data_IF_661937091719
#
_entry.id   IF_661937091719
#
_cell.length_a   1.000
_cell.length_b   1.000
_cell.length_c   1.000
_cell.angle_alpha   90.00
_cell.angle_beta   90.00
_cell.angle_gamma   90.00
#
_symmetry.space_group_name_H-M   'P 1'
#
loop_
_entity.id
_entity.type
_entity.pdbx_description
1 polymer ?
#
# COMPACT_ATOMS: atom_id res chain seq x y z
N UNK A 1 11.20 11.73 -8.00
CA UNK A 1 12.13 13.16 -7.67
C UNK A 1 13.49 12.96 -7.35
N UNK A 2 13.82 11.37 -5.99
CA UNK A 2 14.85 11.63 -5.77
C UNK A 2 15.78 11.25 -6.91
N UNK A 3 15.83 10.27 -7.99
CA UNK A 3 16.30 9.85 -9.08
C UNK A 3 16.18 10.67 -9.79
N UNK A 4 15.56 11.66 -9.89
CA UNK A 4 15.58 12.72 -11.51
C UNK A 4 16.31 14.13 -10.89
N UNK A 5 16.17 14.37 -9.22
CA UNK A 5 17.49 15.39 -8.83
C UNK A 5 18.76 14.61 -8.94
N UNK A 6 18.99 13.33 -9.08
CA UNK A 6 19.87 13.12 -8.84
C UNK A 6 20.61 13.05 -10.59
N UNK A 7 19.93 13.32 -11.27
CA UNK A 7 20.13 12.83 -12.53
C UNK A 7 20.27 14.00 -13.37
N UNK A 8 19.63 14.90 -12.99
CA UNK A 8 19.74 16.18 -13.50
C UNK A 8 19.91 17.78 -13.60
N UNK A 9 21.18 17.00 -11.60
CA UNK A 9 22.39 18.01 -10.99
C UNK A 9 21.60 19.55 -10.85
N UNK A 10 20.12 19.72 -11.34
CA UNK A 10 19.49 21.34 -10.88
C UNK A 10 18.76 20.89 -9.91
N UNK A 11 18.21 20.21 -9.12
CA UNK A 11 17.65 19.86 -7.47
C UNK A 11 18.37 19.41 -6.59
N UNK A 12 18.39 20.49 -5.23
CA UNK A 12 19.56 20.03 -4.28
C UNK A 12 18.95 18.97 -3.66
N UNK A 13 19.53 17.93 -3.06
CA UNK A 13 19.05 16.43 -2.58
C UNK A 13 18.20 17.36 -1.28
N UNK A 14 17.17 17.08 -0.76
CA UNK A 14 16.47 17.06 0.37
C UNK A 14 17.34 16.85 1.37
N UNK A 15 17.43 17.91 2.47
CA UNK A 15 17.93 17.66 3.61
C UNK A 15 17.33 16.63 4.58
N UNK A 16 17.66 16.01 5.74
CA UNK A 16 17.20 15.16 6.35
C UNK A 16 16.34 15.75 7.31
N UNK A 17 16.39 17.26 7.71
CA UNK A 17 15.21 17.84 8.11
C UNK A 17 14.26 17.99 7.63
N UNK A 18 14.25 17.85 6.43
CA UNK A 18 13.15 17.91 5.23
C UNK A 18 12.38 16.83 4.91
N UNK A 19 12.59 15.38 4.97
CA UNK A 19 12.47 14.10 4.95
C UNK A 19 11.73 14.05 6.43
N UNK A 20 12.51 14.32 7.05
CA UNK A 20 12.01 13.94 8.54
C UNK A 20 10.49 14.74 8.91
N UNK A 21 10.07 16.02 8.35
CA UNK A 21 9.05 17.09 8.73
C UNK A 21 8.43 16.23 7.96
N UNK A 22 8.36 15.85 6.18
CA UNK A 22 7.78 15.03 5.64
C UNK A 22 6.94 14.35 6.01
N UNK A 23 7.74 12.94 6.67
CA UNK A 23 7.61 12.07 7.19
C UNK A 23 6.50 11.96 8.25
N UNK A 24 7.23 12.95 9.35
CA UNK A 24 6.17 13.04 10.53
C UNK A 24 4.73 13.84 10.23
N UNK A 25 4.79 14.75 9.23
CA UNK A 25 3.36 15.62 9.28
C UNK A 25 2.64 14.55 8.12
N UNK A 26 3.18 13.58 7.34
CA UNK A 26 2.36 12.90 6.49
C UNK A 26 1.80 11.56 7.43
N UNK A 27 2.57 11.03 8.23
CA UNK A 27 2.36 9.74 9.45
C UNK A 27 1.19 10.65 9.87
N UNK A 28 1.20 11.78 10.59
CA UNK A 28 0.35 12.31 11.39
C UNK A 28 -0.94 12.53 10.29
N UNK A 29 -0.97 13.17 9.90
CA UNK A 29 -1.81 12.54 9.12
C UNK A 29 -2.95 11.96 8.28
N UNK A 30 -2.20 10.90 7.93
CA UNK A 30 -2.79 9.24 7.58
C UNK A 30 -3.19 8.73 8.81
N UNK A 31 -3.00 9.01 10.32
CA UNK A 31 -3.37 8.53 11.15
C UNK A 31 -5.41 9.88 11.57
N UNK A 32 -4.89 10.60 11.57
CA UNK A 32 -5.82 11.40 11.74
C UNK A 32 -7.38 11.40 10.67
N UNK A 33 -6.51 10.81 9.65
CA UNK A 33 -7.45 11.04 8.20
C UNK A 33 -8.40 9.54 8.70
N UNK A 34 -7.32 8.43 9.08
CA UNK A 34 -7.84 6.82 9.31
C UNK A 34 -8.95 7.28 10.48
N UNK A 35 -9.03 8.00 11.11
CA UNK A 35 -10.12 8.33 12.72
C UNK A 35 -11.91 8.04 11.75
N UNK A 36 -12.37 9.25 11.15
CA UNK A 36 -13.27 9.41 10.32
C UNK A 36 -13.65 7.51 9.19
N UNK A 37 -12.39 7.73 9.02
CA UNK A 37 -12.87 6.30 8.00
C UNK A 37 -13.21 5.04 8.09
N UNK A 38 -12.33 4.53 9.65
CA UNK A 38 -12.47 3.48 10.36
C UNK A 38 -13.77 2.82 10.55
N UNK A 39 -14.90 3.42 11.03
CA UNK A 39 -15.70 2.88 11.07
C UNK A 39 -16.60 2.40 8.94
N UNK A 40 -16.49 3.16 8.60
CA UNK A 40 -16.35 3.04 7.01
C UNK A 40 -15.62 1.88 6.36
N UNK A 41 -14.74 1.72 6.47
CA UNK A 41 -13.86 0.75 6.48
C UNK A 41 -13.27 -0.47 7.04
N UNK A 42 -13.87 -0.53 8.00
CA UNK A 42 -12.65 -1.95 8.73
C UNK A 42 -14.46 -2.55 9.69
N UNK A 43 -15.48 -1.03 9.92
CA UNK A 43 -16.60 -2.27 10.64
C UNK A 43 -17.72 -2.39 9.44
N UNK A 44 -17.94 -1.29 8.36
CA UNK A 44 -19.42 -1.31 7.66
C UNK A 44 -18.57 -2.42 5.73
N UNK A 45 -17.66 -1.87 6.03
CA UNK A 45 -17.03 -3.06 4.69
C UNK A 45 -16.49 -3.79 5.04
N UNK A 46 -16.49 -4.60 6.25
CA UNK A 46 -15.21 -5.67 6.22
C UNK A 46 -15.54 -7.22 5.89
N UNK A 47 -16.92 -7.11 5.14
CA UNK A 47 -17.42 -8.60 4.38
C UNK A 47 -16.64 -8.15 3.19
N UNK A 48 -15.87 -7.33 2.61
CA UNK A 48 -15.41 -6.80 1.33
C UNK A 48 -13.72 -6.51 1.82
N UNK A 49 -13.49 -6.48 2.68
CA UNK A 49 -11.98 -5.69 2.92
C UNK A 49 -11.38 -6.76 4.15
N UNK A 50 -10.67 -7.98 4.19
CA UNK A 50 -10.53 -8.68 5.02
C UNK A 50 -9.21 -8.35 5.96
N UNK A 51 -8.67 -7.15 5.46
CA UNK A 51 -7.36 -6.34 6.30
C UNK A 51 -6.10 -8.03 6.76
N UNK A 52 -6.05 -8.19 5.62
CA UNK A 52 -5.28 -9.93 5.89
C UNK A 52 -4.40 -9.61 7.65
N UNK A 53 -2.96 -8.68 7.15
CA UNK A 53 -2.76 -8.80 8.39
C UNK A 53 -3.07 -8.19 10.01
N UNK A 54 -3.97 -7.36 9.59
CA UNK A 54 -5.00 -7.02 11.08
C UNK A 54 -5.18 -8.18 11.87
N UNK A 55 -6.16 -8.87 10.50
CA UNK A 55 -6.61 -10.33 11.11
C UNK A 55 -5.65 -11.21 11.72
N UNK A 56 -4.94 -11.61 11.01
CA UNK A 56 -3.67 -12.24 11.46
C UNK A 56 -3.36 -12.06 12.96
N UNK A 57 -2.91 -10.85 13.22
CA UNK A 57 -2.86 -10.27 14.58
C UNK A 57 -3.99 -10.52 15.25
N UNK A 58 -5.22 -10.33 15.02
CA UNK A 58 -6.11 -10.43 15.98
C UNK A 58 -6.29 -12.43 16.53
N UNK A 59 -6.01 -13.39 15.31
CA UNK A 59 -6.21 -14.56 15.42
C UNK A 59 -5.20 -15.02 16.71
N UNK A 60 -3.87 -14.30 16.28
CA UNK A 60 -2.56 -14.43 17.03
C UNK A 60 -3.10 -14.04 18.87
N UNK A 61 -4.18 -12.90 19.07
CA UNK A 61 -3.83 -12.60 20.28
C UNK A 61 -5.30 -13.28 20.71
N UNK A 62 -6.07 -13.58 19.91
CA UNK A 62 -7.47 -14.77 20.64
C UNK A 62 -6.80 -16.21 20.74
N UNK A 63 -5.72 -17.09 19.83
CA UNK A 63 -5.40 -18.05 20.14
C UNK A 63 -4.40 -18.02 21.34
N UNK A 64 -3.83 -17.22 21.85
CA UNK A 64 -3.12 -16.80 23.09
C UNK A 64 -3.90 -16.69 24.15
N UNK A 65 -4.89 -16.39 24.01
CA UNK A 65 -5.71 -15.78 25.46
C UNK A 65 -6.63 -17.53 25.75
N UNK A 66 -7.29 -18.23 24.47
CA UNK A 66 -7.67 -19.41 24.18
C UNK A 66 -6.61 -20.43 25.19
N UNK A 67 -5.42 -20.18 24.96
CA UNK A 67 -4.50 -21.37 25.00
C UNK A 67 -4.97 -22.67 24.14
N UNK A 68 -3.97 -23.43 24.54
CA UNK A 68 -4.52 -25.30 24.05
C UNK A 68 -4.23 -25.17 22.73
N UNK A 69 -4.25 -25.94 21.96
CA UNK A 69 -4.00 -26.47 20.68
C UNK A 69 -4.33 -25.02 19.34
N UNK A 70 -4.94 -23.72 19.32
CA UNK A 70 -4.63 -23.10 18.86
C UNK A 70 -3.43 -22.18 19.07
N UNK A 71 -3.21 -22.23 20.42
CA UNK A 71 -1.78 -21.26 20.63
C UNK A 71 -0.74 -22.59 19.59
N UNK A 72 -0.32 -23.81 20.41
CA UNK A 72 0.47 -24.63 19.34
C UNK A 72 0.15 -24.36 17.97
N UNK A 73 -0.59 -24.57 17.35
CA UNK A 73 -0.60 -24.10 15.89
C UNK A 73 0.30 -22.48 15.63
N UNK A 74 -0.13 -21.81 16.38
CA UNK A 74 0.15 -20.98 15.98
C UNK A 74 2.20 -20.58 16.09
N UNK A 75 2.77 -21.23 17.43
CA UNK A 75 4.06 -21.28 17.77
C UNK A 75 4.53 -22.33 16.36
N UNK A 76 4.07 -23.47 16.34
CA UNK A 76 4.39 -24.38 15.69
C UNK A 76 4.77 -23.70 14.09
N UNK A 77 3.73 -22.88 13.22
CA UNK A 77 3.75 -22.38 11.96
C UNK A 77 4.94 -21.32 12.19
N UNK A 78 5.18 -20.35 13.53
CA UNK A 78 6.26 -19.12 13.38
C UNK A 78 7.59 -20.37 13.52
N UNK A 79 7.87 -21.43 14.53
CA UNK A 79 9.07 -22.25 13.90
C UNK A 79 9.58 -22.83 12.82
N UNK A 80 8.64 -23.05 12.26
CA UNK A 80 8.31 -23.94 10.39
C UNK A 80 8.70 -22.42 9.75
N UNK A 81 8.31 -21.03 9.77
CA UNK A 81 8.37 -20.16 9.25
C UNK A 81 9.67 -19.84 9.13
N UNK A 82 10.28 -19.88 10.78
CA UNK A 82 11.59 -19.28 10.98
C UNK A 82 13.51 -20.38 10.58
N UNK A 83 12.41 -21.33 10.57
CA UNK A 83 13.48 -22.54 9.79
C UNK A 83 13.12 -22.38 8.55
N UNK A 84 12.58 -22.07 7.99
CA UNK A 84 12.39 -22.12 6.64
C UNK A 84 13.19 -20.65 5.86
N UNK A 85 13.11 -19.47 7.18
CA UNK A 85 14.14 -18.28 6.19
C UNK A 85 15.69 -18.54 6.58
N UNK A 86 15.56 -19.47 8.22
CA UNK A 86 17.40 -19.90 8.37
C UNK A 86 17.92 -20.54 7.33
N UNK A 87 17.04 -21.55 6.80
CA UNK A 87 17.66 -22.27 5.78
C UNK A 87 17.96 -21.46 4.25
N UNK A 88 16.92 -20.29 4.03
CA UNK A 88 16.66 -19.86 2.82
C UNK A 88 18.30 -18.15 2.66
N UNK A 89 17.95 -17.62 3.78
CA UNK A 89 18.58 -16.50 3.74
C UNK A 89 19.84 -16.89 4.74
N UNK A 90 19.58 -17.35 6.74
CA UNK A 90 20.76 -17.74 6.83
C UNK A 90 21.98 -18.80 6.63
N UNK A 91 22.00 -19.85 5.98
CA UNK A 91 22.00 -21.26 5.48
C UNK A 91 22.59 -21.08 3.86
N UNK A 92 21.88 -20.04 3.14
CA UNK A 92 21.65 -19.82 1.84
C UNK A 92 21.63 -21.20 1.38
N UNK A 93 21.14 -22.24 1.06
CA UNK A 93 21.20 -24.06 0.89
C UNK A 93 20.08 -23.64 -0.22
N UNK A 94 19.68 -22.59 -0.69
CA UNK A 94 18.66 -22.74 -1.96
C UNK A 94 18.50 -21.30 -2.07
N UNK A 95 18.57 -21.20 -3.24
CA UNK A 95 18.01 -18.91 -3.34
C UNK A 95 16.07 -19.26 -3.28
N UNK A 96 15.43 -18.04 -2.15
CA UNK A 96 14.78 -17.98 -2.01
C UNK A 96 13.79 -17.02 -2.86
N UNK A 97 14.82 -16.68 -4.38
CA UNK A 97 14.06 -16.12 -5.30
C UNK A 97 14.55 -17.14 -6.62
N UNK A 98 13.70 -17.64 -7.07
CA UNK A 98 14.18 -18.22 -8.68
C UNK A 98 13.32 -17.48 -9.48
N UNK A 99 14.51 -17.26 -10.97
CA UNK A 99 14.15 -16.67 -12.36
C UNK A 99 14.24 -17.45 -13.30
N UNK A 100 13.58 -17.61 -14.17
CA UNK A 100 14.08 -18.26 -15.42
C UNK A 100 13.59 -16.85 -16.78
N UNK A 101 13.81 -17.27 -17.29
CA UNK A 101 13.84 -16.13 -18.98
C UNK A 101 13.65 -17.24 -19.83
N UNK A 102 12.13 -17.11 -20.22
CA UNK A 102 11.85 -17.51 -21.94
C UNK A 102 12.06 -17.09 -22.92
N UNK A 103 13.11 -17.44 -23.18
CA UNK A 103 13.60 -16.97 -24.61
C UNK A 103 12.52 -17.01 -25.81
N UNK A 104 11.90 -18.00 -26.40
CA UNK A 104 11.15 -17.85 -26.98
C UNK A 104 9.74 -16.91 -27.07
N UNK A 105 9.59 -16.52 -25.93
CA UNK A 105 8.22 -15.90 -25.46
C UNK A 105 8.84 -14.51 -25.09
N UNK A 106 10.45 -14.27 -25.34
CA UNK A 106 10.53 -13.13 -24.87
C UNK A 106 10.55 -12.56 -23.60
N UNK A 107 10.24 -13.34 -22.28
CA UNK A 107 9.54 -13.28 -21.57
C UNK A 107 10.18 -13.71 -20.23
N UNK A 108 9.99 -13.61 -18.63
CA UNK A 108 10.78 -13.97 -17.89
C UNK A 108 9.32 -14.64 -17.04
N UNK A 109 9.71 -15.79 -15.78
CA UNK A 109 8.61 -15.93 -14.98
C UNK A 109 9.60 -16.50 -13.68
N UNK A 110 9.21 -15.60 -12.61
CA UNK A 110 10.02 -15.63 -11.28
C UNK A 110 9.09 -16.09 -9.80
N UNK A 111 9.60 -16.97 -8.97
CA UNK A 111 8.70 -17.40 -7.76
C UNK A 111 9.46 -17.04 -6.80
N UNK A 112 8.80 -15.77 -5.79
CA UNK A 112 9.36 -15.70 -4.57
C UNK A 112 8.46 -16.18 -3.31
N UNK A 113 9.09 -17.44 -2.83
CA UNK A 113 8.59 -18.03 -1.43
C UNK A 113 9.01 -17.58 -0.30
N UNK A 114 7.85 -16.49 -0.21
CA UNK A 114 8.03 -15.58 1.45
C UNK A 114 6.89 -16.83 1.92
N UNK A 115 7.01 -17.01 3.41
CA UNK A 115 5.88 -18.04 4.16
C UNK A 115 4.81 -17.02 4.14
N UNK A 116 4.89 -15.49 4.89
CA UNK A 116 4.43 -14.50 5.07
C UNK A 116 3.46 -14.04 4.24
N UNK A 117 3.92 -13.83 2.70
CA UNK A 117 3.09 -13.75 1.75
C UNK A 117 2.18 -14.61 1.65
N UNK A 118 2.13 -16.21 1.65
CA UNK A 118 1.67 -17.02 1.74
C UNK A 118 0.42 -17.22 2.54
N UNK A 119 0.76 -16.56 3.62
CA UNK A 119 -0.08 -16.69 4.96
C UNK A 119 -1.34 -15.48 4.34
N UNK A 120 -0.65 -14.45 4.16
CA UNK A 120 -1.58 -13.45 3.13
C UNK A 120 -2.49 -13.64 2.07
N UNK A 121 -1.97 -14.41 1.08
CA UNK A 121 -3.09 -15.15 0.64
C UNK A 121 -3.87 -15.78 0.62
N UNK A 122 -3.41 -16.84 1.95
CA UNK A 122 -4.69 -17.48 2.16
C UNK A 122 -5.97 -16.47 2.94
N UNK A 123 -5.43 -15.55 3.94
CA UNK A 123 -6.77 -14.60 4.30
C UNK A 123 -7.11 -13.91 3.63
N UNK A 124 -6.43 -13.39 2.11
CA UNK A 124 -7.05 -12.67 1.17
C UNK A 124 -7.93 -13.54 0.24
N UNK A 125 -7.82 -14.31 0.24
CA UNK A 125 -8.85 -15.83 -0.30
C UNK A 125 -8.46 -15.84 -1.86
N UNK A 126 -8.87 -16.81 -2.44
CA UNK A 126 -8.74 -16.90 -4.00
C UNK A 126 -9.58 -15.92 -4.41
N UNK A 127 -10.13 -15.14 -4.55
CA UNK A 127 -10.21 -13.92 -5.93
C UNK A 127 -9.67 -13.20 -5.74
N UNK A 128 -8.85 -12.78 -4.23
CA UNK A 128 -8.07 -11.66 -4.80
C UNK A 128 -6.61 -12.02 -5.44
N UNK A 129 -6.51 -13.41 -4.51
CA UNK A 129 -5.19 -14.10 -5.29
C UNK A 129 -5.21 -14.24 -6.65
N UNK A 130 -6.20 -14.49 -7.37
CA UNK A 130 -6.28 -15.00 -8.59
C UNK A 130 -6.84 -13.56 -9.76
N UNK A 131 -6.82 -12.58 -9.31
CA UNK A 131 -6.97 -11.31 -9.59
C UNK A 131 -6.10 -10.76 -9.68
N UNK A 132 -4.67 -10.84 -8.39
CA UNK A 132 -3.06 -10.89 -8.37
C UNK A 132 -2.22 -11.14 -9.42
N UNK A 133 -2.53 -12.47 -9.56
CA UNK A 133 -2.30 -13.76 -10.63
C UNK A 133 -2.52 -13.09 -11.68
N UNK A 134 -3.79 -12.94 -12.09
CA UNK A 134 -4.27 -12.53 -13.44
C UNK A 134 -3.00 -11.19 -13.75
N UNK A 135 -3.02 -10.12 -13.19
CA UNK A 135 -2.38 -8.86 -13.39
C UNK A 135 -1.31 -9.38 -13.79
N UNK A 136 -0.37 -10.10 -12.61
CA UNK A 136 0.90 -10.91 -13.00
C UNK A 136 1.24 -11.78 -14.59
N UNK A 137 0.12 -12.57 -14.89
CA UNK A 137 0.42 -12.99 -16.31
C UNK A 137 -0.12 -11.75 -17.33
N UNK A 138 -1.04 -11.06 -17.32
CA UNK A 138 -1.19 -10.01 -18.32
C UNK A 138 0.27 -9.29 -18.36
N UNK A 139 0.57 -8.56 -17.34
CA UNK A 139 2.35 -7.75 -17.30
C UNK A 139 3.30 -8.80 -17.78
N UNK A 140 3.71 -9.78 -17.29
CA UNK A 140 4.54 -11.03 -17.80
C UNK A 140 4.71 -11.34 -19.32
N UNK A 141 3.47 -11.72 -19.57
CA UNK A 141 3.18 -12.80 -20.66
C UNK A 141 2.39 -12.41 -21.94
N UNK A 142 1.63 -10.79 -21.55
CA UNK A 142 0.95 -10.52 -22.57
C UNK A 142 1.63 -8.84 -22.99
N UNK A 143 1.75 -7.98 -21.77
CA UNK A 143 2.52 -6.60 -22.29
C UNK A 143 3.88 -6.58 -22.16
N UNK A 144 4.61 -7.67 -21.87
CA UNK A 144 6.89 -7.09 -22.09
C UNK A 144 7.08 -8.02 -23.51
N UNK A 145 5.64 -8.77 -23.87
CA UNK A 145 6.13 -9.31 -25.42
C UNK A 145 5.32 -8.25 -26.43
N UNK A 146 4.51 -7.96 -25.89
CA UNK A 146 4.23 -6.73 -26.78
C UNK A 146 4.57 -5.79 -27.23
N UNK A 147 5.48 -5.00 -25.46
CA UNK A 147 6.31 -3.96 -25.53
C UNK A 147 7.74 -4.16 -26.41
N UNK A 148 8.17 -5.62 -26.85
CA UNK A 148 9.48 -6.04 -27.41
C UNK A 148 8.89 -5.91 -28.76
N UNK A 149 7.51 -6.55 -28.95
CA UNK A 149 7.00 -7.10 -30.44
C UNK A 149 6.71 -5.38 -31.16
N UNK A 150 6.61 -4.52 -30.81
CA UNK A 150 6.29 -3.23 -31.28
C UNK A 150 7.18 -1.75 -30.63
N UNK A 151 7.87 -2.16 -30.05
CA UNK A 151 8.94 -1.20 -29.68
C UNK A 151 10.69 -1.44 -30.17
N UNK A 152 11.07 -3.16 -30.58
CA UNK A 152 12.39 -3.08 -30.58
C UNK A 152 13.28 -2.06 -30.82
N UNK A 153 13.46 -2.00 -32.08
CA UNK A 153 14.14 -0.80 -32.21
C UNK A 153 14.63 0.58 -31.77
N UNK A 154 13.24 1.02 -31.19
CA UNK A 154 12.95 2.54 -30.46
C UNK A 154 13.63 2.57 -29.12
N UNK A 155 13.86 3.81 -28.83
CA UNK A 155 14.30 4.51 -27.44
C UNK A 155 13.16 4.81 -26.75
N UNK A 156 11.99 4.33 -26.02
CA UNK A 156 11.24 5.18 -25.74
C UNK A 156 11.54 5.49 -24.04
N UNK A 157 11.07 6.61 -23.87
CA UNK A 157 10.93 7.06 -21.90
C UNK A 157 10.43 6.33 -21.72
N UNK A 158 10.49 6.37 -20.34
CA UNK A 158 11.77 6.13 -19.07
C UNK A 158 13.17 5.56 -19.55
N UNK A 159 12.78 4.30 -20.54
CA UNK A 159 14.00 3.54 -20.98
C UNK A 159 15.09 4.90 -21.55
N UNK A 160 16.21 4.19 -21.13
CA UNK A 160 17.49 4.51 -22.10
C UNK A 160 18.16 3.93 -23.13
N UNK A 161 17.47 2.63 -23.08
CA UNK A 161 18.06 2.01 -24.58
C UNK A 161 17.07 1.60 -25.39
N UNK A 162 17.16 0.95 -26.11
CA UNK A 162 16.73 0.26 -27.27
C UNK A 162 15.94 -0.66 -26.71
N UNK A 163 14.60 -0.98 -26.93
CA UNK A 163 13.45 -1.52 -26.04
C UNK A 163 14.15 -3.31 -26.38
N UNK A 164 14.90 -3.57 -27.79
CA UNK A 164 15.26 -5.13 -28.31
C UNK A 164 16.52 -5.40 -27.31
N UNK A 165 17.50 -4.81 -27.10
CA UNK A 165 18.69 -4.64 -25.82
C UNK A 165 18.29 -4.54 -24.70
N UNK A 166 16.94 -4.12 -24.40
CA UNK A 166 16.97 -4.79 -22.77
C UNK A 166 16.46 -5.88 -22.38
N UNK A 167 16.80 -6.19 -20.79
CA UNK A 167 16.75 -7.49 -20.30
C UNK A 167 15.23 -7.53 -19.94
N UNK A 168 15.13 -8.77 -19.99
CA UNK A 168 13.41 -8.86 -19.18
C UNK A 168 12.50 -8.18 -17.93
N UNK A 169 13.74 -7.77 -16.96
CA UNK A 169 13.60 -7.53 -16.06
C UNK A 169 14.12 -5.81 -16.24
N UNK A 170 14.39 -4.99 -17.04
CA UNK A 170 14.50 -3.66 -16.78
C UNK A 170 13.86 -3.21 -18.01
N UNK A 171 12.51 -3.98 -18.60
CA UNK A 171 11.65 -3.38 -19.82
C UNK A 171 10.24 -3.69 -18.31
N UNK A 172 10.36 -4.90 -17.47
CA UNK A 172 9.73 -5.09 -16.24
C UNK A 172 9.16 -3.52 -15.65
N UNK A 173 10.89 -2.84 -15.11
CA UNK A 173 11.03 -1.88 -14.21
C UNK A 173 11.16 -0.74 -14.77
N UNK A 174 11.19 -0.43 -16.09
CA UNK A 174 10.67 0.59 -16.89
C UNK A 174 9.36 1.11 -17.67
N UNK A 175 8.74 0.67 -18.12
CA UNK A 175 7.60 0.03 -18.64
C UNK A 175 6.42 -0.59 -18.22
N UNK A 176 6.47 -1.75 -16.70
CA UNK A 176 5.27 -2.80 -16.71
C UNK A 176 5.22 -1.74 -15.32
N UNK A 177 6.20 -1.22 -14.41
CA UNK A 177 5.85 -0.86 -13.39
C UNK A 177 4.79 0.44 -13.22
N UNK A 178 5.26 1.35 -14.20
CA UNK A 178 4.40 2.39 -14.71
C UNK A 178 2.91 2.07 -15.17
N UNK A 179 2.94 1.27 -15.88
CA UNK A 179 1.73 0.47 -16.16
C UNK A 179 0.48 0.26 -14.83
N UNK A 180 1.28 -0.40 -14.04
CA UNK A 180 0.42 -1.16 -13.05
C UNK A 180 0.41 0.06 -11.89
N UNK A 181 1.33 1.09 -11.90
CA UNK A 181 0.76 2.43 -10.98
C UNK A 181 0.15 3.48 -11.48
N UNK A 182 -0.30 3.70 -13.06
CA UNK A 182 -1.30 4.13 -13.82
C UNK A 182 -2.65 2.92 -13.48
N UNK A 183 -2.11 1.98 -13.43
CA UNK A 183 -3.57 0.84 -13.46
C UNK A 183 -4.51 1.20 -11.70
N UNK A 184 -3.60 1.38 -10.68
CA UNK A 184 -3.58 1.23 -9.25
C UNK A 184 -4.19 2.80 -9.56
N UNK A 185 -3.50 4.21 -9.51
CA UNK A 185 -4.13 5.21 -9.73
C UNK A 185 -5.30 5.72 -10.21
N UNK A 186 -5.59 4.84 -11.45
CA UNK A 186 -7.60 4.92 -12.29
C UNK A 186 -8.49 3.66 -11.24
N UNK A 187 -8.10 2.77 -10.75
CA UNK A 187 -8.97 2.00 -9.83
C UNK A 187 -9.09 2.69 -8.49
N UNK A 188 -7.99 3.23 -7.99
CA UNK A 188 -7.97 4.18 -6.93
C UNK A 188 -9.32 5.26 -6.75
N UNK A 189 -9.38 6.13 -8.07
CA UNK A 189 -9.96 7.13 -8.39
C UNK A 189 -11.46 6.41 -8.30
N UNK A 190 -11.19 5.46 -9.07
CA UNK A 190 -12.84 4.55 -9.34
C UNK A 190 -13.07 4.49 -7.94
N UNK A 191 -12.69 4.17 -6.91
CA UNK A 191 -12.71 3.48 -5.89
C UNK A 191 -13.54 4.17 -4.92
N UNK A 192 -12.85 5.55 -5.02
CA UNK A 192 -13.07 6.55 -4.61
C UNK A 192 -14.31 7.23 -4.77
N UNK A 193 -14.55 7.53 -6.06
CA UNK A 193 -15.92 7.94 -6.39
C UNK A 193 -16.96 7.33 -6.40
N UNK A 194 -17.05 5.94 -6.03
CA UNK A 194 -18.08 5.06 -5.29
C UNK A 194 -17.92 5.13 -4.19
N UNK A 195 -16.99 5.08 -3.15
CA UNK A 195 -17.14 4.58 -1.86
C UNK A 195 -17.42 6.55 -1.24
N UNK A 196 -17.00 7.81 -2.13
CA UNK A 196 -17.53 9.06 -1.60
C UNK A 196 -18.70 9.68 -0.71
N UNK A 197 -20.18 8.82 -1.44
CA UNK A 197 -21.40 9.13 -0.96
C UNK A 197 -21.22 8.41 0.93
N UNK A 198 -20.66 7.02 1.03
CA UNK A 198 -20.39 6.82 2.32
C UNK A 198 -19.69 7.56 3.13
N UNK A 199 -18.43 7.69 2.60
CA UNK A 199 -17.87 8.40 3.57
C UNK A 199 -18.23 9.85 3.91
N UNK A 200 -19.04 10.84 2.87
CA UNK A 200 -19.84 11.64 3.10
C UNK A 200 -20.89 11.55 4.46
N UNK A 201 -21.64 10.78 4.37
CA UNK A 201 -22.61 10.34 5.40
C UNK A 201 -22.13 9.95 6.59
N UNK A 202 -21.11 9.10 6.53
CA UNK A 202 -20.28 8.90 7.89
C UNK A 202 -19.67 10.08 8.51
N UNK A 203 -18.72 11.19 7.59
CA UNK A 203 -18.86 12.15 7.93
C UNK A 203 -19.80 13.12 8.80
N UNK A 204 -20.79 13.16 8.22
CA UNK A 204 -21.77 13.97 8.16
C UNK A 204 -22.48 13.27 9.70
N UNK A 205 -22.97 12.06 9.89
CA UNK A 205 -23.13 11.67 10.95
C UNK A 205 -22.01 11.99 11.98
N UNK A 206 -20.60 11.72 11.98
CA UNK A 206 -20.01 11.90 13.15
C UNK A 206 -19.91 13.73 13.54
N UNK A 207 -19.92 14.37 12.46
CA UNK A 207 -20.17 15.63 12.57
C UNK A 207 -21.04 16.17 13.61
N UNK A 208 -22.58 15.19 13.09
CA UNK A 208 -23.58 16.02 13.50
C UNK A 208 -23.57 15.13 15.48
N UNK A 209 -22.85 14.32 15.58
CA UNK A 209 -22.44 13.22 16.61
C UNK A 209 -21.40 14.28 18.22
N UNK A 210 -21.57 15.43 17.45
CA UNK A 210 -21.00 16.62 18.11
C UNK A 210 -21.36 17.16 19.31
N UNK A 211 -22.69 17.22 19.18
CA UNK A 211 -23.66 17.53 20.10
C UNK A 211 -24.45 16.74 20.50
N UNK A 212 -24.19 15.52 20.94
CA UNK A 212 -24.96 14.76 22.09
C UNK A 212 -25.63 13.22 21.04
N UNK A 213 -24.33 12.43 21.08
CA UNK A 213 -25.04 11.09 20.38
C UNK A 213 -24.61 10.10 21.21
N UNK A 214 -25.94 9.08 21.66
CA UNK A 214 -25.53 8.06 22.43
C UNK A 214 -24.47 7.74 22.87
N UNK A 215 -23.53 7.78 23.82
CA UNK A 215 -22.00 7.25 24.03
C UNK A 215 -22.39 5.64 23.94
N UNK A 216 -21.88 5.29 22.90
CA UNK A 216 -21.51 3.46 22.69
C UNK A 216 -20.98 3.07 23.53
N UNK A 217 -21.35 1.78 24.77
CA UNK A 217 -21.29 1.56 25.76
C UNK A 217 -19.52 1.08 25.96
N UNK A 218 -19.10 0.56 24.95
CA UNK A 218 -18.18 -0.50 24.16
C UNK A 218 -16.86 0.50 24.83
N UNK A 219 -15.53 0.43 25.17
CA UNK A 219 -14.48 1.08 25.13
C UNK A 219 -14.21 0.92 23.77
N UNK A 220 -14.28 -0.52 22.78
CA UNK A 220 -13.47 -0.47 21.30
C UNK A 220 -14.65 0.24 20.20
N UNK A 221 -15.39 1.13 20.93
CA UNK A 221 -16.29 1.96 19.96
C UNK A 221 -15.66 3.15 20.12
N UNK A 222 -15.68 3.76 21.71
CA UNK A 222 -14.53 4.93 21.03
C UNK A 222 -13.90 5.50 20.59
N UNK A 223 -14.21 6.87 19.86
CA UNK A 223 -13.80 7.28 18.32
C UNK A 223 -13.15 8.48 19.63
N UNK A 224 -12.06 9.03 18.53
CA UNK A 224 -11.18 10.33 18.95
C UNK A 224 -12.30 11.42 18.55
N UNK A 225 -12.86 12.56 20.01
CA UNK A 225 -13.85 13.57 19.28
C UNK A 225 -13.33 14.15 17.84
N UNK A 226 -14.47 14.34 16.92
CA UNK A 226 -14.28 14.75 15.99
C UNK A 226 -13.03 16.20 15.80
N UNK A 227 -13.77 17.21 16.59
CA UNK A 227 -13.62 18.17 16.72
C UNK A 227 -11.84 18.21 17.02
N UNK A 228 -11.38 17.46 18.06
CA UNK A 228 -9.90 17.03 17.98
C UNK A 228 -9.46 16.65 16.75
N UNK A 229 -10.09 15.76 15.80
CA UNK A 229 -9.14 15.08 14.77
C UNK A 229 -9.07 16.40 13.88
N UNK A 230 -9.82 17.29 13.29
CA UNK A 230 -10.54 18.51 12.58
C UNK A 230 -9.14 19.82 13.04
N UNK A 231 -9.24 20.23 14.38
CA UNK A 231 -8.19 20.21 15.08
C UNK A 231 -6.70 20.29 14.93
N UNK A 232 -6.37 19.04 14.77
CA UNK A 232 -5.38 18.47 14.39
C UNK A 232 -4.94 18.50 13.05
N UNK A 233 -5.73 18.23 12.30
CA UNK A 233 -5.34 18.36 10.85
C UNK A 233 -5.10 20.08 10.50
N UNK A 234 -5.85 20.81 11.11
CA UNK A 234 -5.37 21.78 10.88
C UNK A 234 -4.27 22.40 11.60
N UNK A 235 -4.15 22.19 12.28
CA UNK A 235 -2.72 22.19 13.68
C UNK A 235 -1.73 21.92 12.47
N UNK A 236 -1.58 20.42 11.54
CA UNK A 236 -0.51 20.18 10.93
C UNK A 236 -0.04 20.61 9.95
N UNK A 237 -1.30 21.21 9.17
CA UNK A 237 -1.81 22.01 7.73
C UNK A 237 -0.39 23.34 8.05
N UNK A 238 -1.33 23.95 9.18
CA UNK A 238 -0.29 25.03 9.79
C UNK A 238 0.80 25.17 10.23
N UNK A 239 1.31 24.00 10.84
CA UNK A 239 2.85 23.55 10.60
C UNK A 239 3.33 23.26 9.22
N UNK A 240 2.77 22.42 8.51
CA UNK A 240 3.47 22.33 6.89
C UNK A 240 3.73 23.84 6.30
N UNK A 241 2.50 24.49 6.16
CA UNK A 241 2.45 25.60 5.97
C UNK A 241 3.97 26.90 6.25
N UNK A 242 4.39 27.02 7.60
CA UNK A 242 5.12 27.47 8.55
C UNK A 242 6.44 26.69 8.42
N UNK A 243 6.53 25.44 8.06
CA UNK A 243 7.77 24.87 7.85
C UNK A 243 8.72 25.46 7.05
N UNK A 244 9.84 26.30 6.99
CA UNK A 244 10.59 26.40 6.02
C UNK A 244 11.55 25.87 5.31
N UNK A 245 11.53 24.36 5.88
CA UNK A 245 11.87 23.77 4.95
C UNK A 245 11.31 22.72 4.15
N UNK A 246 10.25 23.18 4.03
CA UNK A 246 9.02 22.61 3.12
C UNK A 246 8.73 23.84 2.43
N UNK A 247 8.86 24.03 1.24
CA UNK A 247 8.82 25.36 0.36
C UNK A 247 7.23 25.27 -0.33
N UNK A 248 5.95 25.18 0.66
CA UNK A 248 4.94 24.79 0.20
C UNK A 248 4.12 25.78 0.86
N UNK A 249 3.55 26.39 -0.17
CA UNK A 249 2.52 28.05 0.47
C UNK A 249 1.26 27.43 0.97
N UNK A 250 0.39 28.57 1.53
CA UNK A 250 -0.78 28.36 2.15
C UNK A 250 -1.56 27.13 1.43
N UNK A 251 -1.75 27.54 0.09
CA UNK A 251 -2.50 26.77 -1.25
C UNK A 251 -1.82 25.17 -0.81
N UNK A 252 -0.50 25.25 -1.44
CA UNK A 252 -0.09 23.68 -1.31
C UNK A 252 -0.18 23.27 -0.19
N UNK A 253 -0.31 23.88 1.05
CA UNK A 253 -0.72 23.03 2.22
C UNK A 253 -2.09 22.29 2.58
N UNK A 254 -3.34 23.44 2.07
CA UNK A 254 -4.63 23.03 1.48
C UNK A 254 -4.72 21.97 0.63
N UNK A 255 -3.87 21.70 -0.64
CA UNK A 255 -3.63 20.62 -1.45
C UNK A 255 -3.32 19.06 -0.71
N UNK A 256 -2.19 19.52 -0.05
CA UNK A 256 -1.66 17.83 1.23
C UNK A 256 -2.80 17.87 1.86
N UNK A 257 -3.36 18.87 2.35
CA UNK A 257 -4.67 18.14 3.32
C UNK A 257 -5.39 17.33 2.41
N UNK A 258 -6.24 18.20 0.77
CA UNK A 258 -6.87 17.45 0.26
C UNK A 258 -6.42 15.89 -0.13
N UNK A 259 -5.49 16.01 -0.75
CA UNK A 259 -4.95 15.01 -1.56
C UNK A 259 -4.39 14.08 -0.35
N UNK A 260 -3.73 14.48 0.20
CA UNK A 260 -3.39 13.52 1.76
C UNK A 260 -4.47 12.59 1.95
N UNK A 261 -5.94 13.31 2.24
CA UNK A 261 -7.26 12.34 2.39
C UNK A 261 -7.75 11.25 1.50
N UNK A 262 -7.62 11.80 0.44
CA UNK A 262 -7.42 11.36 -0.88
C UNK A 262 -6.58 9.72 -0.89
N UNK A 263 -5.52 9.89 -0.83
CA UNK A 263 -4.69 9.06 -0.96
C UNK A 263 -4.19 7.96 0.43
N UNK A 264 -5.16 8.62 1.17
CA UNK A 264 -4.73 7.63 2.85
C UNK A 264 -6.01 6.60 2.51
N UNK A 265 -7.09 7.42 1.69
CA UNK A 265 -8.35 6.17 1.54
C UNK A 265 -8.48 5.32 0.69
N UNK A 266 -7.97 5.43 -0.20
CA UNK A 266 -7.31 4.80 -1.73
C UNK A 266 -6.19 3.74 -0.67
N UNK A 267 -5.26 4.18 -0.55
CA UNK A 267 -4.32 3.11 0.18
C UNK A 267 -4.97 1.83 1.29
N UNK A 268 -5.51 3.18 2.38
CA UNK A 268 -6.48 1.94 3.40
C UNK A 268 -7.21 0.84 2.78
N UNK A 269 -7.67 1.11 1.67
CA UNK A 269 -8.63 0.18 0.76
C UNK A 269 -7.76 -0.68 0.36
N UNK A 270 -6.27 -0.56 -0.38
CA UNK A 270 -5.69 -1.30 -0.72
C UNK A 270 -5.45 -1.81 0.28
N UNK A 271 -4.71 -1.78 1.71
CA UNK A 271 -4.39 -2.50 2.36
C UNK A 271 -5.48 -3.07 2.82
N UNK A 272 -6.61 -2.86 3.16
CA UNK A 272 -7.61 -3.99 3.39
C UNK A 272 -7.83 -4.96 2.18
N UNK A 273 -7.49 -4.93 1.36
CA UNK A 273 -7.24 -6.07 -0.01
C UNK A 273 -6.59 -6.84 0.19
N UNK A 274 -4.99 -6.62 0.52
CA UNK A 274 -4.08 -7.22 -0.11
C UNK A 274 -2.99 -7.20 1.24
N UNK A 275 -3.34 -6.28 2.17
CA UNK A 275 -2.32 -5.88 3.22
C UNK A 275 -1.18 -5.29 3.22
N UNK A 276 -0.90 -4.85 3.82
CA UNK A 276 0.37 -3.46 3.75
C UNK A 276 1.57 -3.69 3.38
N UNK A 277 1.97 -4.73 3.45
CA UNK A 277 2.97 -5.33 2.31
C UNK A 277 3.03 -5.51 1.20
N UNK A 278 1.87 -5.18 1.07
CA UNK A 278 1.82 -6.19 -0.74
C UNK A 278 1.20 -4.53 -1.15
N UNK A 279 0.99 -3.20 -0.67
CA UNK A 279 0.41 -2.25 -0.95
C UNK A 279 1.70 -1.66 -2.06
N UNK A 280 1.09 -1.10 -3.00
CA UNK A 280 2.10 -0.83 -4.33
C UNK A 280 2.08 0.81 -3.73
N UNK A 281 2.07 1.56 -2.89
CA UNK A 281 2.34 2.97 -2.64
C UNK A 281 3.37 3.24 -1.83
#
# INVERSE_FOLDING_TARGET
LFMWAQESREVAMPSFTEIAAVSVCGGLLGVLFMVPLRRALIVEEHGALPFPEGTACAEVLLAGEEGGAGSKVVFAGLGLSALYKFITEGLQLFPSRVHWNIRPLRTGFGLDVLPALTGVGFICGFRVASNMFAGGVLGWFVLIPAIILFGADNVIAPGVEAISSMDVWDIWGSYIRYIGAGAVAAGGIISLIRTFPVILRTFAAAMKGIGGGEQDTLRTSKELPMGAVLAGILLIAVVIWLLPSVPVRLFGAMLVVIFGFFFATVSSRMVGLVGSSNNPV
#
